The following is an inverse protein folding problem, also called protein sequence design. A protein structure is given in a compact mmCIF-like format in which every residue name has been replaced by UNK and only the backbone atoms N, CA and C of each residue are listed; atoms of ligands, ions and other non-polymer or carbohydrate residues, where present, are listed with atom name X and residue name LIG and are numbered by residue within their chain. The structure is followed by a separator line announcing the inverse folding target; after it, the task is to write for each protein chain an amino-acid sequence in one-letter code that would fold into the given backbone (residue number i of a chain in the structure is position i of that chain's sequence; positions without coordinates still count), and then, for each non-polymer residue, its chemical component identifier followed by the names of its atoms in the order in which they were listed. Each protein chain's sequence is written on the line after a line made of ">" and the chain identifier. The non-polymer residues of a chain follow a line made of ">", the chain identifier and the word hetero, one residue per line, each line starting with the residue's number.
data_IF_944983233488
#
_entry.id   IF_944983233488
#
_cell.length_a   1.000
_cell.length_b   1.000
_cell.length_c   1.000
_cell.angle_alpha   90.00
_cell.angle_beta   90.00
_cell.angle_gamma   90.00
#
_symmetry.space_group_name_H-M   'P 1'
#
loop_
_entity.id
_entity.type
_entity.pdbx_description
1 polymer ?
#
# COMPACT_ATOMS: atom_id res chain seq x y z
N UNK A 1 -4.65 2.40 -31.90
CA UNK A 1 -6.40 2.00 -31.53
C UNK A 1 -6.58 1.34 -30.05
N UNK A 2 -6.20 2.37 -29.21
CA UNK A 2 -6.76 1.86 -27.63
C UNK A 2 -7.64 0.87 -27.60
N UNK A 3 -7.42 0.43 -26.12
CA UNK A 3 -9.23 -0.73 -26.46
C UNK A 3 -9.82 0.29 -25.69
N UNK A 4 -10.15 1.48 -25.09
CA UNK A 4 -10.84 2.50 -25.13
C UNK A 4 -11.60 2.97 -26.32
N UNK A 5 -13.04 3.12 -25.81
CA UNK A 5 -14.06 3.85 -26.99
C UNK A 5 -13.73 5.65 -26.76
N UNK A 6 -12.63 5.85 -27.42
CA UNK A 6 -12.19 7.36 -27.47
C UNK A 6 -11.85 7.99 -28.69
N UNK A 7 -12.16 9.34 -29.44
CA UNK A 7 -11.62 9.72 -30.82
C UNK A 7 -10.41 9.75 -30.89
N UNK A 8 -9.81 9.54 -32.31
CA UNK A 8 -8.41 9.37 -32.59
C UNK A 8 -7.85 10.71 -32.28
N UNK A 9 -8.31 12.15 -32.22
CA UNK A 9 -7.84 13.11 -31.67
C UNK A 9 -7.46 13.05 -29.79
N UNK A 10 -8.39 12.79 -29.28
CA UNK A 10 -8.48 12.30 -27.70
C UNK A 10 -7.30 11.30 -27.72
N UNK A 11 -7.31 10.23 -28.72
CA UNK A 11 -5.85 9.50 -28.55
C UNK A 11 -4.69 10.57 -29.13
N UNK A 12 -4.77 10.94 -29.99
CA UNK A 12 -3.14 11.69 -30.21
C UNK A 12 -3.03 12.87 -29.04
N UNK A 13 -3.49 13.59 -28.24
CA UNK A 13 -3.07 14.23 -26.95
C UNK A 13 -3.20 13.55 -25.78
N UNK A 14 -3.80 12.17 -25.61
CA UNK A 14 -2.93 11.32 -24.55
C UNK A 14 -1.30 10.57 -24.71
N UNK A 15 -1.38 10.46 -26.33
CA UNK A 15 -0.25 10.03 -26.51
C UNK A 15 0.91 10.75 -26.79
N UNK A 16 0.96 12.31 -26.84
CA UNK A 16 1.61 13.03 -26.63
C UNK A 16 2.52 13.34 -25.40
N UNK A 17 1.81 12.68 -24.96
CA UNK A 17 2.08 12.84 -23.28
C UNK A 17 3.38 11.60 -23.04
N UNK A 18 4.50 12.06 -21.90
CA UNK A 18 5.86 11.19 -21.63
C UNK A 18 5.12 9.98 -20.44
N UNK A 19 3.81 10.27 -20.18
CA UNK A 19 3.22 9.16 -19.25
C UNK A 19 3.27 7.70 -19.68
N UNK A 20 3.92 7.04 -18.26
CA UNK A 20 3.68 5.67 -18.84
C UNK A 20 2.01 5.22 -19.06
N UNK A 21 2.71 3.93 -19.93
CA UNK A 21 1.08 2.92 -20.74
C UNK A 21 0.19 2.95 -19.61
N UNK A 22 -0.11 2.69 -18.38
CA UNK A 22 -0.97 2.02 -17.40
C UNK A 22 -1.28 3.76 -17.31
N UNK A 23 -0.63 4.73 -17.01
CA UNK A 23 -1.44 5.83 -16.61
C UNK A 23 -2.24 6.74 -18.03
N UNK A 24 -1.68 6.15 -19.04
CA UNK A 24 -2.77 6.25 -20.61
C UNK A 24 -3.53 5.72 -20.34
N UNK A 25 -3.90 4.60 -19.87
CA UNK A 25 -5.00 3.78 -19.83
C UNK A 25 -5.93 4.11 -18.68
N UNK A 26 -5.25 4.86 -17.58
CA UNK A 26 -6.22 5.48 -16.34
C UNK A 26 -6.87 6.68 -17.00
N UNK A 27 -6.12 7.29 -17.82
CA UNK A 27 -6.45 8.60 -18.78
C UNK A 27 -7.32 8.50 -19.75
N UNK A 28 -7.28 7.24 -20.51
CA UNK A 28 -8.50 7.04 -21.29
C UNK A 28 -9.68 6.05 -20.94
N UNK A 29 -9.47 5.18 -19.52
CA UNK A 29 -10.67 4.98 -18.91
C UNK A 29 -11.82 6.15 -18.39
N UNK A 30 -10.57 6.99 -17.59
CA UNK A 30 -11.60 8.29 -17.20
C UNK A 30 -12.50 8.94 -18.11
N UNK A 31 -12.04 9.16 -19.35
CA UNK A 31 -12.60 9.96 -20.59
C UNK A 31 -13.64 9.22 -20.74
N UNK A 32 -13.36 8.07 -21.38
CA UNK A 32 -14.86 7.15 -21.66
C UNK A 32 -15.65 7.17 -20.70
N UNK A 33 -15.50 6.85 -19.43
CA UNK A 33 -16.23 7.19 -18.53
C UNK A 33 -17.10 8.20 -18.51
N UNK A 34 -16.74 9.00 -18.63
CA UNK A 34 -17.51 10.52 -18.88
C UNK A 34 -18.28 10.72 -20.03
N UNK A 35 -19.24 11.41 -19.82
CA UNK A 35 -19.86 11.46 -21.43
C UNK A 35 -19.62 13.08 -21.73
N UNK A 36 -19.12 13.31 -22.96
CA UNK A 36 -19.37 14.26 -23.45
C UNK A 36 -17.70 15.55 -23.31
N UNK A 37 -17.01 14.49 -22.96
CA UNK A 37 -15.49 15.50 -22.65
C UNK A 37 -14.63 15.32 -24.26
N UNK A 38 -14.63 16.62 -23.74
CA UNK A 38 -14.00 17.33 -25.52
C UNK A 38 -12.85 17.16 -25.29
N UNK A 39 -12.30 17.47 -26.60
CA UNK A 39 -10.40 17.17 -26.82
C UNK A 39 -9.67 18.07 -25.56
N UNK A 40 -9.98 19.40 -25.61
CA UNK A 40 -9.44 20.13 -25.05
C UNK A 40 -9.24 19.61 -23.47
N UNK A 41 -10.43 19.21 -22.89
CA UNK A 41 -10.57 18.61 -21.92
C UNK A 41 -9.27 17.61 -21.73
N UNK A 42 -9.84 16.60 -22.27
CA UNK A 42 -8.97 15.24 -22.80
C UNK A 42 -7.19 15.59 -22.45
N UNK A 43 -6.99 16.44 -23.40
CA UNK A 43 -5.44 17.34 -23.50
C UNK A 43 -5.12 18.32 -21.72
N UNK A 44 -5.85 18.91 -21.16
CA UNK A 44 -6.38 19.31 -19.54
C UNK A 44 -5.70 18.56 -18.94
N UNK A 45 -6.48 17.48 -18.92
CA UNK A 45 -6.55 16.44 -17.81
C UNK A 45 -5.00 15.43 -18.46
N UNK A 46 -4.68 14.91 -20.04
CA UNK A 46 -3.47 14.27 -19.71
C UNK A 46 -2.07 14.95 -19.60
N UNK A 47 -2.17 17.03 -19.48
CA UNK A 47 -1.14 17.42 -19.42
C UNK A 47 -0.91 17.67 -17.67
N UNK A 48 -1.88 17.59 -16.80
CA UNK A 48 -2.44 17.55 -15.48
C UNK A 48 -2.04 16.68 -14.79
N UNK A 49 -1.94 15.37 -15.84
CA UNK A 49 -1.63 13.88 -14.79
C UNK A 49 -0.16 13.82 -15.14
N UNK A 50 0.25 14.27 -16.17
CA UNK A 50 1.77 14.57 -17.04
C UNK A 50 2.20 15.24 -16.32
N UNK A 51 2.34 16.81 -15.54
CA UNK A 51 2.97 17.39 -14.69
C UNK A 51 3.04 17.13 -12.89
N UNK A 52 1.81 16.44 -12.66
CA UNK A 52 1.76 15.73 -11.17
C UNK A 52 2.59 14.38 -11.27
N UNK A 53 2.55 13.75 -12.43
CA UNK A 53 3.52 12.74 -12.69
C UNK A 53 5.48 12.81 -12.59
N UNK A 54 5.62 13.80 -13.14
CA UNK A 54 7.06 14.54 -13.41
C UNK A 54 7.73 15.03 -12.12
N UNK A 55 6.29 16.07 -11.42
CA UNK A 55 6.70 16.55 -10.34
C UNK A 55 6.95 15.86 -9.28
N UNK A 56 6.52 14.52 -8.82
CA UNK A 56 6.19 13.28 -8.21
C UNK A 56 7.66 12.59 -8.40
N UNK A 57 8.61 12.92 -8.92
CA UNK A 57 9.98 11.99 -9.01
C UNK A 57 10.48 12.12 -7.85
N UNK A 58 11.14 10.93 -7.30
CA UNK A 58 12.16 11.64 -6.90
C UNK A 58 13.30 12.54 -6.97
N UNK A 59 14.21 13.09 -6.00
CA UNK A 59 14.94 14.05 -6.37
C UNK A 59 16.62 13.08 -6.66
N UNK A 60 17.52 13.74 -7.64
CA UNK A 60 18.58 13.34 -7.48
C UNK A 60 19.59 13.41 -6.38
N UNK A 61 20.14 12.31 -6.06
CA UNK A 61 20.81 12.33 -5.04
C UNK A 61 19.71 12.54 -3.15
N UNK A 62 18.46 12.75 -3.35
CA UNK A 62 17.66 12.00 -2.12
C UNK A 62 18.02 10.85 -1.69
N UNK A 63 18.29 10.89 -0.35
CA UNK A 63 18.99 9.58 0.78
C UNK A 63 17.80 8.55 0.75
N UNK A 64 17.10 7.98 -0.06
CA UNK A 64 15.85 6.58 -0.72
C UNK A 64 16.42 5.65 0.33
N UNK A 65 17.42 5.37 0.01
CA UNK A 65 18.03 3.97 1.36
C UNK A 65 18.17 4.31 2.38
N UNK A 66 18.02 4.87 3.02
CA UNK A 66 18.42 5.29 4.58
C UNK A 66 16.40 5.37 4.96
N UNK A 67 16.17 6.37 3.91
CA UNK A 67 14.06 6.83 4.37
C UNK A 67 13.57 5.01 4.22
N UNK A 68 14.10 4.48 3.20
CA UNK A 68 13.48 2.88 3.09
C UNK A 68 13.78 2.18 4.14
N UNK A 69 14.90 2.52 4.74
CA UNK A 69 15.03 1.28 5.62
C UNK A 69 14.28 1.44 6.95
N UNK A 70 14.28 2.89 6.81
CA UNK A 70 13.51 3.40 8.31
C UNK A 70 11.74 3.22 8.13
N UNK A 71 11.64 3.14 7.37
CA UNK A 71 10.22 3.47 6.63
C UNK A 71 9.74 2.05 6.66
N UNK A 72 10.53 0.60 6.58
CA UNK A 72 10.06 -0.43 6.80
C UNK A 72 10.35 -0.94 8.23
N UNK A 73 11.25 -0.69 8.82
CA UNK A 73 11.68 -0.63 10.13
C UNK A 73 10.96 -0.05 11.26
N UNK A 74 10.52 1.05 11.10
CA UNK A 74 9.32 1.56 12.24
C UNK A 74 7.90 0.60 12.53
N UNK A 75 7.32 0.50 11.73
CA UNK A 75 6.53 -0.52 11.94
C UNK A 75 7.19 -2.11 13.01
N UNK A 76 8.00 -2.39 12.61
CA UNK A 76 8.31 -3.26 13.38
C UNK A 76 8.44 -3.34 14.49
N UNK A 77 8.28 -1.93 15.51
CA UNK A 77 8.03 -2.13 16.74
C UNK A 77 6.54 -1.83 17.11
N UNK A 78 5.56 -1.62 16.44
CA UNK A 78 4.16 -1.77 16.56
C UNK A 78 3.88 -3.10 15.80
N UNK A 79 4.40 -4.34 15.65
CA UNK A 79 4.00 -5.35 15.04
C UNK A 79 3.96 -6.32 16.30
N UNK A 80 4.03 -6.12 17.46
CA UNK A 80 3.56 -7.06 18.55
C UNK A 80 2.12 -6.74 19.53
N UNK A 81 1.37 -7.93 20.32
CA UNK A 81 0.37 -7.75 20.76
C UNK A 81 0.91 -7.38 22.31
N UNK A 82 0.19 -6.27 23.18
CA UNK A 82 0.56 -6.02 24.57
C UNK A 82 0.08 -7.47 25.15
N UNK A 83 1.02 -6.76 25.82
CA UNK A 83 0.77 -8.63 27.41
C UNK A 83 -0.52 -8.52 27.88
N UNK A 84 -1.28 -7.11 28.22
CA UNK A 84 -2.54 -6.74 28.80
C UNK A 84 -3.88 -7.47 27.80
N UNK A 85 -3.32 -7.47 26.43
CA UNK A 85 -4.14 -7.95 25.22
C UNK A 85 -5.03 -9.45 25.33
N UNK A 86 -6.48 -9.39 25.10
CA UNK A 86 -7.13 -11.24 25.70
C UNK A 86 -7.11 -11.94 24.49
N UNK A 87 -7.04 -13.03 24.84
CA UNK A 87 -6.99 -14.52 23.76
C UNK A 87 -7.75 -15.30 24.35
N UNK A 88 -8.62 -16.02 23.80
CA UNK A 88 -9.17 -17.36 23.73
C UNK A 88 -8.24 -18.52 23.71
N UNK A 89 -8.28 -19.00 24.97
CA UNK A 89 -7.25 -20.23 25.33
C UNK A 89 -8.67 -21.32 25.46
N UNK A 90 -8.27 -22.34 24.54
CA UNK A 90 -9.06 -23.56 24.99
C UNK A 90 -7.80 -24.88 25.93
N UNK A 91 -8.10 -25.23 26.56
CA UNK A 91 -7.58 -26.56 27.15
C UNK A 91 -8.50 -27.16 27.37
N UNK A 92 -8.17 -28.84 27.71
CA UNK A 92 -9.02 -29.83 28.17
C UNK A 92 -10.28 -29.51 27.95
N UNK A 93 -11.02 -29.51 26.69
CA UNK A 93 -12.43 -29.25 26.92
C UNK A 93 -12.92 -27.64 27.17
N UNK A 94 -11.99 -27.14 28.29
CA UNK A 94 -12.89 -25.90 28.47
C UNK A 94 -12.23 -24.41 27.66
N UNK A 95 -12.88 -23.75 27.46
CA UNK A 95 -12.20 -22.36 27.21
C UNK A 95 -12.87 -21.19 27.85
N UNK A 96 -11.41 -20.44 27.93
CA UNK A 96 -11.48 -18.96 28.78
C UNK A 96 -10.81 -17.98 27.65
N UNK A 97 -11.03 -16.44 28.40
CA UNK A 97 -10.75 -15.30 28.55
C UNK A 97 -9.02 -15.29 29.56
N UNK A 98 -8.12 -15.15 28.61
CA UNK A 98 -6.82 -15.21 29.30
C UNK A 98 -5.97 -13.32 28.61
N UNK A 99 -5.49 -12.77 29.62
CA UNK A 99 -4.31 -11.83 28.71
C UNK A 99 -3.13 -12.95 28.45
N UNK A 100 -2.47 -12.17 27.63
CA UNK A 100 -1.43 -13.01 27.03
C UNK A 100 -0.55 -13.22 27.96
N UNK A 101 0.20 -11.69 28.95
CA UNK A 101 1.21 -11.79 29.74
C UNK A 101 1.09 -12.49 30.91
N UNK A 102 0.01 -12.55 31.95
CA UNK A 102 -0.13 -13.90 32.79
C UNK A 102 -0.04 -15.20 31.95
N UNK A 103 -0.98 -15.73 31.18
CA UNK A 103 -0.85 -16.77 30.24
C UNK A 103 0.78 -17.30 30.40
N UNK A 104 1.24 -16.58 29.77
CA UNK A 104 3.08 -16.80 29.34
C UNK A 104 3.67 -16.55 30.24
N UNK A 105 3.79 -16.60 31.68
CA UNK A 105 4.05 -16.14 32.91
C UNK A 105 4.19 -17.76 33.54
N UNK A 106 2.64 -17.99 33.68
CA UNK A 106 2.31 -19.06 33.87
C UNK A 106 2.68 -20.89 33.31
N UNK A 107 2.85 -20.35 31.78
CA UNK A 107 3.38 -21.93 31.42
C UNK A 107 4.81 -21.99 31.66
N UNK A 108 5.72 -20.48 31.97
CA UNK A 108 7.08 -20.61 32.36
C UNK A 108 7.24 -21.39 33.47
N UNK A 109 6.18 -20.86 34.57
CA UNK A 109 6.46 -21.39 35.96
C UNK A 109 6.45 -23.08 36.20
N UNK A 110 5.39 -23.38 35.20
CA UNK A 110 4.79 -24.57 35.31
C UNK A 110 6.06 -25.90 34.52
N UNK A 111 6.94 -25.42 34.06
CA UNK A 111 8.21 -26.04 33.68
C UNK A 111 9.24 -26.49 34.61
N UNK A 112 9.64 -27.89 34.83
CA UNK A 112 10.71 -27.92 35.62
C UNK A 112 12.06 -27.62 34.24
N UNK A 113 12.71 -26.50 34.53
CA UNK A 113 14.05 -26.53 33.69
C UNK A 113 15.09 -27.14 34.12
N UNK A 114 14.75 -28.41 33.61
CA UNK A 114 16.35 -29.00 33.52
C UNK A 114 17.52 -28.35 33.07
N UNK A 115 18.63 -27.99 33.45
CA UNK A 115 19.72 -27.44 33.24
C UNK A 115 20.63 -28.83 32.99
N UNK A 116 21.54 -29.12 31.81
CA UNK A 116 21.81 -30.16 31.35
C UNK A 116 23.35 -29.44 31.86
N UNK A 117 24.23 -29.79 32.69
CA UNK A 117 25.62 -29.30 33.00
C UNK A 117 26.05 -30.18 31.67
#
# INVERSE_FOLDING_TARGET
>A
MTDYDVSEDIEAVVEDTELPRRLKDEVYSTVEARDGVTVEQADEIARAVENQYLDTRVDPLDPVGTVSAQSIGEPGTQMSVPADERVLVRRDAETRVSEIGPLVDGLMDGRETRNLD
#
